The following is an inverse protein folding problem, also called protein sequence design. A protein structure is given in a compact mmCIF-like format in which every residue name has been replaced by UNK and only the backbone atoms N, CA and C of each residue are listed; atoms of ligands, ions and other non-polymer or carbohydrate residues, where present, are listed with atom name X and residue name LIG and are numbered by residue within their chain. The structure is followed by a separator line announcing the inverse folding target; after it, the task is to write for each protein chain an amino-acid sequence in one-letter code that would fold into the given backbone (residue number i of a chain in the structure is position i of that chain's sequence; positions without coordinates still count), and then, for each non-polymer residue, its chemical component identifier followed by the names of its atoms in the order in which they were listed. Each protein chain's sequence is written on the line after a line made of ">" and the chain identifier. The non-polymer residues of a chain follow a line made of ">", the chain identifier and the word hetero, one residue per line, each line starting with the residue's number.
data_IF_701815664845
#
_entry.id   IF_701815664845
#
_cell.length_a   1.000
_cell.length_b   1.000
_cell.length_c   1.000
_cell.angle_alpha   90.00
_cell.angle_beta   90.00
_cell.angle_gamma   90.00
#
_symmetry.space_group_name_H-M   'P 1'
#
loop_
_entity.id
_entity.type
_entity.pdbx_description
1 polymer ?
#
# COMPACT_ATOMS: atom_id res chain seq x y z
N UNK A 1 -2.72 -14.97 -17.00
CA UNK A 1 -3.86 -14.59 -18.53
C UNK A 1 -3.30 -12.62 -18.15
N UNK A 2 -3.43 -11.74 -19.65
CA UNK A 2 -3.29 -10.69 -19.53
C UNK A 2 -4.43 -9.68 -18.84
N UNK A 3 -4.36 -8.86 -18.38
CA UNK A 3 -5.78 -7.94 -18.14
C UNK A 3 -6.26 -7.30 -19.01
N UNK A 4 -7.71 -7.05 -18.64
CA UNK A 4 -8.49 -6.35 -20.31
C UNK A 4 -8.77 -5.09 -19.72
N UNK A 5 -8.96 -4.38 -20.22
CA UNK A 5 -9.87 -2.85 -19.63
C UNK A 5 -11.17 -3.16 -19.43
N UNK A 6 -11.34 -2.38 -17.90
CA UNK A 6 -12.54 -2.63 -17.20
C UNK A 6 -12.23 -3.79 -16.58
N UNK A 7 -11.06 -4.40 -16.19
CA UNK A 7 -11.16 -5.25 -14.97
C UNK A 7 -11.02 -4.78 -13.92
N UNK A 8 -11.82 -5.51 -12.85
CA UNK A 8 -11.63 -4.98 -11.52
C UNK A 8 -9.96 -5.18 -10.69
N UNK A 9 -9.68 -4.04 -10.27
CA UNK A 9 -7.92 -4.32 -9.59
C UNK A 9 -8.67 -4.67 -8.11
N UNK A 10 -7.60 -5.71 -7.20
CA UNK A 10 -7.93 -5.90 -6.41
C UNK A 10 -7.21 -4.68 -5.11
N UNK A 11 -7.18 -3.53 -5.91
CA UNK A 11 -6.70 -2.64 -4.53
C UNK A 11 -7.37 -2.52 -3.28
N UNK A 12 -6.48 -2.53 -2.37
CA UNK A 12 -6.86 -2.51 -1.19
C UNK A 12 -5.41 -1.89 -0.01
N UNK A 13 -5.77 -0.82 0.32
CA UNK A 13 -4.79 -0.15 1.44
C UNK A 13 -3.86 -1.01 2.73
N UNK A 14 -4.52 -1.84 2.71
CA UNK A 14 -4.00 -3.04 3.51
C UNK A 14 -2.81 -4.00 3.04
N UNK A 15 -2.58 -3.40 1.86
CA UNK A 15 -1.79 -3.90 1.37
C UNK A 15 -0.07 -3.06 1.88
N UNK A 16 0.41 -2.71 2.50
CA UNK A 16 1.42 -2.02 2.50
C UNK A 16 2.33 -2.64 3.31
N UNK A 17 3.80 -1.91 3.35
CA UNK A 17 4.56 -2.61 4.25
C UNK A 17 5.26 -1.82 5.51
N UNK A 18 4.74 -2.44 6.36
CA UNK A 18 5.41 -1.99 7.90
C UNK A 18 7.06 -1.83 7.85
N UNK A 19 7.79 -0.95 8.17
CA UNK A 19 9.40 -0.78 7.96
C UNK A 19 9.29 -0.14 9.14
N UNK A 20 10.71 -0.27 9.33
CA UNK A 20 11.38 0.52 10.84
C UNK A 20 10.98 1.79 11.08
N UNK A 21 10.60 2.50 12.34
CA UNK A 21 9.63 3.62 12.02
C UNK A 21 8.71 4.03 10.96
N UNK A 22 8.01 3.39 10.54
CA UNK A 22 7.65 3.93 9.21
C UNK A 22 6.44 2.59 8.46
N UNK A 23 5.03 3.25 7.87
CA UNK A 23 4.33 2.45 6.78
C UNK A 23 4.44 3.20 5.31
N UNK A 24 4.97 2.34 4.51
CA UNK A 24 4.82 2.37 3.07
C UNK A 24 3.43 1.97 2.46
N UNK A 25 2.48 3.13 2.20
CA UNK A 25 1.33 2.67 2.01
C UNK A 25 0.85 2.70 0.41
N UNK A 26 -0.37 2.17 0.11
CA UNK A 26 -0.11 2.13 -1.53
C UNK A 26 -1.50 3.59 -1.71
N UNK A 27 -1.27 4.49 -2.80
CA UNK A 27 -2.04 5.09 -3.36
C UNK A 27 -3.04 4.63 -4.47
N UNK A 28 -4.11 4.98 -4.87
CA UNK A 28 -4.73 4.83 -6.00
C UNK A 28 -5.04 5.98 -6.84
N UNK A 29 -5.04 7.13 -7.18
CA UNK A 29 -5.49 8.55 -6.87
C UNK A 29 -7.16 8.20 -6.60
N UNK A 30 -7.38 7.83 -5.77
CA UNK A 30 -8.61 7.54 -5.52
C UNK A 30 -9.24 8.14 -4.13
N UNK A 31 -10.11 8.80 -3.98
CA UNK A 31 -10.98 9.89 -2.79
C UNK A 31 -10.61 9.22 -1.56
N UNK A 32 -10.11 7.85 -1.26
CA UNK A 32 -10.13 7.22 0.17
C UNK A 32 -8.62 7.13 0.61
N UNK A 33 -7.99 7.90 -0.64
CA UNK A 33 -6.33 7.85 -0.35
C UNK A 33 -6.13 8.22 1.07
N UNK A 34 -6.62 9.70 0.87
CA UNK A 34 -6.71 10.60 2.08
C UNK A 34 -7.23 9.83 3.56
N UNK A 35 -8.04 9.58 3.79
CA UNK A 35 -9.03 8.39 4.54
C UNK A 35 -7.92 7.51 5.39
N UNK A 36 -7.76 6.51 4.01
CA UNK A 36 -6.52 5.60 4.46
C UNK A 36 -5.63 6.11 5.61
N UNK A 37 -4.91 6.99 4.96
CA UNK A 37 -3.59 7.84 4.97
C UNK A 37 -3.79 7.66 6.64
N UNK A 38 -4.49 8.75 6.87
CA UNK A 38 -5.24 9.57 8.26
C UNK A 38 -5.49 8.07 9.24
N UNK A 39 -6.36 7.42 8.73
CA UNK A 39 -6.43 6.43 9.91
C UNK A 39 -5.32 5.33 10.10
N UNK A 40 -4.62 5.01 9.32
CA UNK A 40 -3.81 4.23 9.64
C UNK A 40 -2.30 5.16 10.10
N UNK A 41 -2.10 6.42 10.15
CA UNK A 41 -1.95 7.16 11.41
C UNK A 41 -1.74 7.09 12.41
N UNK A 42 -3.08 7.32 12.70
CA UNK A 42 -3.98 7.26 13.98
C UNK A 42 -3.95 5.78 14.81
N UNK A 43 -3.55 4.83 13.87
CA UNK A 43 -3.31 3.50 14.51
C UNK A 43 -1.87 3.15 15.08
N UNK A 44 -0.96 3.93 14.08
CA UNK A 44 0.64 4.27 14.16
C UNK A 44 1.20 5.36 14.70
N UNK A 45 0.97 5.49 15.93
CA UNK A 45 1.18 7.02 16.51
C UNK A 45 2.58 7.25 16.48
N UNK A 46 3.76 6.08 16.77
CA UNK A 46 5.19 6.20 16.68
C UNK A 46 5.30 5.92 15.11
N UNK A 47 4.81 5.85 13.91
CA UNK A 47 5.22 5.53 12.75
C UNK A 47 5.18 6.80 11.94
N UNK A 48 6.04 7.18 11.11
CA UNK A 48 5.65 7.87 9.61
C UNK A 48 4.82 7.00 9.24
N UNK A 49 3.95 7.25 8.30
CA UNK A 49 2.94 6.74 7.40
C UNK A 49 3.32 7.84 6.15
N UNK A 50 3.48 6.99 5.25
CA UNK A 50 4.03 7.83 4.03
C UNK A 50 3.39 6.55 2.32
N UNK A 51 2.50 7.84 1.71
CA UNK A 51 1.81 6.98 0.85
C UNK A 51 2.30 7.17 -0.35
N UNK A 52 2.91 5.70 -1.14
CA UNK A 52 2.88 5.73 -2.42
C UNK A 52 2.43 5.22 -3.80
N UNK A 53 2.14 5.91 -4.46
CA UNK A 53 1.39 5.44 -6.03
C UNK A 53 1.76 4.24 -6.49
N UNK A 54 0.45 3.67 -6.26
CA UNK A 54 0.54 1.96 -6.57
C UNK A 54 -0.05 1.43 -7.49
N UNK A 55 -1.03 2.05 -8.48
CA UNK A 55 -1.72 1.59 -9.93
C UNK A 55 -0.60 0.64 -10.32
N UNK A 56 0.45 0.94 -10.81
CA UNK A 56 1.22 -0.11 -11.24
C UNK A 56 2.23 -1.43 -11.03
N UNK A 57 1.93 -1.16 -9.87
CA UNK A 57 2.14 -2.96 -9.44
C UNK A 57 0.59 -3.60 -9.58
N UNK A 58 -0.37 -2.83 -9.03
CA UNK A 58 -1.72 -3.56 -9.09
C UNK A 58 -1.80 -4.09 -10.15
N UNK A 59 -1.53 -3.27 -11.39
CA UNK A 59 -1.64 -3.74 -12.90
C UNK A 59 -1.26 -5.63 -13.12
N UNK A 60 0.15 -5.83 -11.95
CA UNK A 60 0.63 -6.53 -11.85
C UNK A 60 -0.06 -7.74 -11.01
N UNK A 61 -1.15 -7.71 -10.19
CA UNK A 61 -1.62 -8.35 -9.09
C UNK A 61 -1.49 -8.05 -7.98
N UNK A 62 -0.50 -7.31 -7.42
CA UNK A 62 -0.11 -7.15 -6.18
C UNK A 62 -0.39 -5.79 -5.78
N UNK A 63 0.31 -5.72 -4.57
CA UNK A 63 0.75 -4.07 -4.35
C UNK A 63 1.96 -3.61 -3.93
N UNK A 64 2.75 -2.65 -2.63
CA UNK A 64 3.56 -3.10 -1.74
C UNK A 64 3.90 -4.08 -1.06
N UNK A 65 3.33 -4.96 -0.04
CA UNK A 65 3.45 -5.61 0.56
C UNK A 65 3.93 -6.66 -0.02
N UNK A 66 3.46 -7.05 -1.17
CA UNK A 66 3.88 -8.53 -1.86
C UNK A 66 4.88 -8.40 -2.88
N UNK A 67 5.45 -7.17 -2.79
CA UNK A 67 7.08 -7.12 -3.45
C UNK A 67 7.96 -6.99 -2.03
N UNK A 68 8.02 -7.11 -0.98
CA UNK A 68 8.39 -6.58 0.12
C UNK A 68 8.76 -7.63 0.49
N UNK A 69 9.68 -7.78 1.84
CA UNK A 69 10.11 -9.24 2.80
C UNK A 69 10.82 -8.26 3.37
N UNK A 70 10.79 -8.47 4.74
CA UNK A 70 11.34 -8.08 5.82
C UNK A 70 12.49 -8.94 6.03
N UNK A 71 13.85 -8.71 6.81
CA UNK A 71 14.68 -9.66 7.66
C UNK A 71 14.92 -8.61 8.76
N UNK A 72 14.69 -9.79 10.00
CA UNK A 72 14.48 -9.14 11.18
C UNK A 72 16.24 -9.14 11.06
N UNK A 73 16.35 -8.22 12.27
CA UNK A 73 17.65 -7.82 12.82
C UNK A 73 18.21 -8.86 13.25
N UNK A 74 19.53 -9.26 13.54
CA UNK A 74 20.27 -10.16 14.11
C UNK A 74 20.45 -9.74 15.93
#
# INVERSE_FOLDING_TARGET
>A
LPREAGDRMAASYINFYLCNGGAVVPTFDDPHDHLALAELQKLLPERKVVGVPAREILLGGGNIHCITQQQPKA
#
